data_IF_503482799495
#
_entry.id   IF_503482799495
#
_cell.length_a   1.000
_cell.length_b   1.000
_cell.length_c   1.000
_cell.angle_alpha   90.00
_cell.angle_beta   90.00
_cell.angle_gamma   90.00
#
_symmetry.space_group_name_H-M   'P 1'
#
loop_
_entity.id
_entity.type
_entity.pdbx_description
1 polymer ?
#
# COMPACT_ATOMS: atom_id res chain seq x y z
N UNK A 1 33.11 -9.20 59.84
CA UNK A 1 31.95 -10.51 59.67
C UNK A 1 30.80 -10.35 60.15
N UNK A 2 29.58 -9.43 59.39
CA UNK A 2 28.57 -9.17 59.95
C UNK A 2 27.43 -9.92 59.75
N UNK A 3 26.77 -10.32 60.85
CA UNK A 3 25.82 -11.23 61.08
C UNK A 3 24.78 -11.25 60.53
N UNK A 4 24.70 -11.89 59.23
CA UNK A 4 23.29 -11.69 58.38
C UNK A 4 22.18 -12.01 59.63
N UNK A 5 21.10 -11.02 58.90
CA UNK A 5 19.84 -10.81 59.63
C UNK A 5 19.35 -12.34 59.09
N UNK A 6 18.62 -12.99 60.07
CA UNK A 6 18.72 -14.57 60.37
C UNK A 6 17.31 -14.81 60.21
N UNK A 7 16.23 -13.79 59.11
CA UNK A 7 14.96 -13.39 58.94
C UNK A 7 14.95 -13.54 57.41
N UNK A 8 15.53 -13.38 56.54
CA UNK A 8 15.54 -13.31 55.59
C UNK A 8 15.89 -14.59 54.37
N UNK A 9 14.80 -15.19 54.35
CA UNK A 9 15.12 -16.16 53.03
C UNK A 9 16.03 -16.08 52.29
N UNK A 10 17.06 -17.52 52.42
CA UNK A 10 18.14 -18.15 51.52
C UNK A 10 17.43 -17.72 50.14
N UNK A 11 18.78 -16.75 49.46
CA UNK A 11 18.77 -16.37 48.15
C UNK A 11 19.89 -17.16 47.62
N UNK A 12 19.61 -18.62 47.28
CA UNK A 12 20.56 -19.06 46.52
C UNK A 12 20.80 -19.44 44.86
N UNK A 13 21.96 -18.88 44.36
CA UNK A 13 21.71 -18.91 42.94
C UNK A 13 22.35 -20.52 42.47
N UNK A 14 22.04 -20.49 41.25
CA UNK A 14 22.79 -21.61 40.32
C UNK A 14 23.64 -21.07 39.51
N UNK A 15 24.75 -22.02 38.81
CA UNK A 15 26.12 -21.25 38.37
C UNK A 15 25.40 -21.00 36.69
N UNK A 16 24.65 -21.56 36.34
CA UNK A 16 23.55 -20.60 34.98
C UNK A 16 23.38 -19.02 35.97
N UNK A 17 22.67 -19.21 36.47
CA UNK A 17 21.96 -18.05 37.03
C UNK A 17 22.97 -16.88 37.09
N UNK A 18 23.93 -17.07 38.21
CA UNK A 18 25.06 -16.40 38.41
C UNK A 18 26.12 -15.93 37.18
N UNK A 19 26.45 -16.76 36.28
CA UNK A 19 26.96 -16.09 35.07
C UNK A 19 25.73 -15.26 34.31
N UNK A 20 24.55 -15.38 34.26
CA UNK A 20 23.70 -14.52 33.36
C UNK A 20 23.32 -13.33 34.28
N UNK A 21 23.41 -13.32 35.16
CA UNK A 21 23.53 -12.02 36.62
C UNK A 21 24.71 -10.96 36.19
N UNK A 22 25.48 -12.39 36.06
CA UNK A 22 27.24 -11.26 36.15
C UNK A 22 27.83 -10.36 34.46
N UNK A 23 26.66 -11.17 33.23
CA UNK A 23 26.53 -10.71 32.40
C UNK A 23 25.80 -9.68 32.40
N UNK A 24 24.81 -9.49 32.64
CA UNK A 24 23.92 -8.45 32.98
C UNK A 24 24.70 -7.08 33.69
N UNK A 25 25.53 -7.87 34.66
CA UNK A 25 25.76 -6.35 35.46
C UNK A 25 27.42 -5.64 34.68
N UNK A 26 27.95 -6.33 33.70
CA UNK A 26 29.47 -6.30 33.51
C UNK A 26 29.15 -5.68 31.64
N UNK A 27 27.68 -6.23 30.76
CA UNK A 27 27.73 -5.59 29.49
C UNK A 27 27.39 -4.01 29.19
N UNK A 28 28.29 -3.53 28.96
CA UNK A 28 28.41 -2.17 28.07
C UNK A 28 26.50 -2.06 27.71
N UNK A 29 25.94 -2.78 27.09
CA UNK A 29 24.92 -2.20 26.01
C UNK A 29 23.67 -3.19 27.20
N UNK A 30 23.50 -3.59 28.35
CA UNK A 30 22.72 -4.04 29.08
C UNK A 30 21.68 -2.83 29.48
N UNK A 31 20.17 -2.30 29.54
CA UNK A 31 19.40 -1.34 30.13
C UNK A 31 20.18 -1.34 31.87
N UNK A 32 20.49 0.26 32.01
CA UNK A 32 21.72 0.42 33.40
C UNK A 32 20.25 -0.12 34.54
N UNK A 33 19.08 -0.06 34.75
CA UNK A 33 17.80 -0.81 35.09
C UNK A 33 17.89 -2.16 35.78
N UNK A 34 18.00 -3.08 34.53
CA UNK A 34 18.72 -4.48 34.74
C UNK A 34 19.98 -5.10 34.95
N UNK A 35 20.43 -4.31 35.08
CA UNK A 35 22.54 -3.99 35.17
C UNK A 35 22.07 -3.95 36.88
N UNK A 36 21.66 -2.63 37.61
CA UNK A 36 21.48 -2.51 38.50
C UNK A 36 20.36 -3.54 39.45
N UNK A 37 19.47 -4.57 39.22
CA UNK A 37 18.82 -5.14 39.33
C UNK A 37 20.00 -6.97 39.72
N UNK A 38 20.43 -6.68 38.67
CA UNK A 38 21.88 -8.46 38.78
C UNK A 38 22.60 -7.87 39.83
N UNK A 39 22.93 -6.72 39.85
CA UNK A 39 23.71 -6.46 40.92
C UNK A 39 23.01 -6.75 42.42
N UNK A 40 22.37 -6.05 42.97
CA UNK A 40 21.56 -6.29 43.90
C UNK A 40 21.16 -7.90 44.14
N UNK A 41 20.93 -8.49 43.28
CA UNK A 41 21.00 -10.12 43.73
C UNK A 41 22.03 -11.01 43.69
N UNK A 42 22.96 -10.26 43.06
CA UNK A 42 24.57 -11.20 43.37
C UNK A 42 24.95 -10.61 44.63
N UNK A 43 24.42 -9.25 44.85
CA UNK A 43 25.30 -9.10 46.45
C UNK A 43 23.65 -9.93 47.42
N UNK A 44 23.17 -9.95 47.31
CA UNK A 44 21.95 -10.75 48.04
C UNK A 44 22.77 -12.49 48.33
N UNK A 45 22.88 -12.95 47.16
CA UNK A 45 23.49 -13.95 47.07
C UNK A 45 24.88 -14.43 48.14
N UNK A 46 25.97 -13.06 47.80
CA UNK A 46 26.35 -13.18 48.81
C UNK A 46 26.64 -12.84 50.19
N UNK A 47 25.52 -13.11 50.64
CA UNK A 47 25.08 -13.17 52.03
C UNK A 47 25.22 -11.34 52.75
N UNK A 48 25.00 -10.56 51.81
CA UNK A 48 24.37 -9.23 51.71
C UNK A 48 22.98 -9.17 52.37
N UNK A 49 23.18 -8.17 53.65
CA UNK A 49 21.93 -7.95 54.36
C UNK A 49 21.59 -6.94 53.29
N UNK A 50 19.79 -6.74 53.74
CA UNK A 50 19.26 -5.26 52.35
C UNK A 50 19.46 -4.23 53.13
N UNK A 51 20.21 -4.09 54.18
CA UNK A 51 20.44 -2.51 54.63
C UNK A 51 22.09 -2.77 53.69
N UNK A 52 22.84 -3.18 54.10
CA UNK A 52 24.33 -3.05 53.57
C UNK A 52 24.08 -3.15 52.03
N UNK A 53 23.21 -4.04 50.86
CA UNK A 53 23.51 -3.95 49.57
C UNK A 53 22.59 -2.51 49.30
N UNK A 54 22.05 -1.81 49.92
CA UNK A 54 21.39 -0.72 49.88
C UNK A 54 22.14 0.32 49.88
N UNK A 55 23.44 0.42 51.08
CA UNK A 55 24.37 1.50 50.98
C UNK A 55 25.26 1.19 49.99
N UNK A 56 25.89 -0.41 49.79
CA UNK A 56 26.62 -0.26 48.52
C UNK A 56 25.87 0.20 47.49
N UNK A 57 24.83 -0.03 47.05
CA UNK A 57 24.52 0.14 45.83
C UNK A 57 24.05 1.71 45.61
N UNK A 58 24.11 2.34 46.26
CA UNK A 58 23.31 3.81 46.40
C UNK A 58 21.78 3.98 46.46
N UNK A 59 21.00 2.54 46.84
CA UNK A 59 19.44 2.39 46.60
C UNK A 59 18.65 2.25 48.06
N UNK A 60 17.49 3.04 47.80
CA UNK A 60 16.63 2.61 49.30
C UNK A 60 16.74 1.05 49.58
N UNK A 61 16.46 0.69 50.55
CA UNK A 61 16.55 -0.76 51.57
C UNK A 61 15.29 -1.37 50.47
N UNK A 62 14.41 -0.52 50.33
CA UNK A 62 12.82 -0.95 49.66
C UNK A 62 13.02 -1.33 48.28
N UNK A 63 14.12 -0.61 47.40
CA UNK A 63 14.07 -1.25 46.36
C UNK A 63 15.06 -2.94 46.17
N UNK A 64 15.83 -2.98 47.35
CA UNK A 64 16.60 -4.51 47.49
C UNK A 64 15.87 -5.17 47.65
N UNK A 65 14.70 -4.93 48.80
CA UNK A 65 13.53 -5.99 49.31
C UNK A 65 13.17 -6.01 47.81
N UNK A 66 11.52 -5.10 47.39
CA UNK A 66 11.21 -5.75 46.04
C UNK A 66 12.21 -6.69 44.65
N UNK A 67 13.73 -6.42 44.87
CA UNK A 67 14.07 -6.74 44.03
C UNK A 67 14.88 -8.54 44.53
N UNK A 68 14.79 -8.60 45.41
CA UNK A 68 15.47 -10.02 46.37
C UNK A 68 13.81 -10.56 46.37
N UNK A 69 12.77 -10.05 46.89
CA UNK A 69 11.51 -11.00 46.86
C UNK A 69 10.87 -11.44 45.05
N UNK A 70 10.99 -10.28 44.27
CA UNK A 70 10.83 -10.69 42.65
C UNK A 70 11.97 -12.07 42.21
N UNK A 71 12.98 -12.12 42.55
CA UNK A 71 14.03 -12.81 42.53
C UNK A 71 14.02 -14.19 42.74
N UNK A 72 13.37 -14.02 44.41
CA UNK A 72 13.13 -15.21 45.17
C UNK A 72 11.88 -15.90 44.08
N UNK A 73 10.46 -15.34 43.59
CA UNK A 73 9.50 -15.68 43.17
C UNK A 73 9.44 -16.14 41.65
N UNK A 74 10.12 -15.08 40.88
CA UNK A 74 9.98 -15.54 39.77
C UNK A 74 11.83 -15.56 38.60
N UNK A 75 12.25 -15.80 39.62
CA UNK A 75 13.93 -15.89 39.08
C UNK A 75 14.69 -15.02 37.73
N UNK A 76 14.77 -15.39 37.06
CA UNK A 76 16.09 -14.14 36.45
C UNK A 76 14.57 -13.73 35.53
N UNK A 77 13.63 -13.99 35.43
CA UNK A 77 12.28 -13.70 34.35
C UNK A 77 11.70 -12.23 35.51
N UNK A 78 11.84 -12.19 36.66
CA UNK A 78 11.68 -11.66 37.58
C UNK A 78 12.19 -10.36 37.74
N UNK A 79 13.20 -9.87 36.97
CA UNK A 79 13.86 -8.69 36.81
C UNK A 79 13.99 -7.90 35.58
N UNK A 80 13.23 -8.74 34.80
CA UNK A 80 12.71 -7.19 33.46
C UNK A 80 11.71 -6.75 34.35
N UNK A 81 11.38 -5.66 33.10
CA UNK A 81 10.74 -4.37 33.43
C UNK A 81 8.93 -5.40 33.16
N UNK A 82 8.04 -4.83 34.21
CA UNK A 82 6.99 -5.37 34.05
C UNK A 82 5.99 -4.60 32.22
N UNK A 83 5.28 -4.79 31.86
CA UNK A 83 4.31 -4.21 31.09
C UNK A 83 3.88 -2.78 31.42
N UNK A 84 4.47 -1.46 31.40
CA UNK A 84 3.65 -0.41 32.37
C UNK A 84 2.60 -0.23 31.66
N UNK A 85 1.57 0.20 32.71
CA UNK A 85 0.14 0.60 32.29
C UNK A 85 0.19 1.92 31.65
N UNK A 86 0.33 1.76 30.48
CA UNK A 86 0.11 2.96 29.34
C UNK A 86 -1.14 4.22 29.70
N UNK A 87 -1.02 5.57 29.51
CA UNK A 87 -1.93 6.94 29.35
C UNK A 87 -3.13 5.69 29.49
N UNK A 88 -4.59 6.15 30.15
CA UNK A 88 -5.54 5.74 29.75
C UNK A 88 -6.00 6.53 28.63
N UNK A 89 -6.59 5.32 27.91
CA UNK A 89 -7.66 5.67 26.46
C UNK A 89 -8.54 6.86 26.74
N UNK A 90 -8.12 7.85 25.83
CA UNK A 90 -9.19 8.90 26.70
C UNK A 90 -10.12 8.69 25.36
N UNK A 91 -9.72 8.32 24.10
CA UNK A 91 -10.76 8.49 23.14
C UNK A 91 -11.56 7.39 23.11
N UNK A 92 -13.04 7.13 23.28
CA UNK A 92 -14.09 6.06 23.20
C UNK A 92 -14.07 5.64 22.13
N UNK A 93 -14.64 4.06 22.05
CA UNK A 93 -14.94 3.41 20.83
C UNK A 93 -16.17 3.95 19.86
N UNK A 94 -17.06 4.47 20.91
CA UNK A 94 -18.05 5.48 20.16
C UNK A 94 -17.49 6.51 19.20
N UNK A 95 -16.30 7.33 19.29
CA UNK A 95 -15.95 8.42 18.53
C UNK A 95 -15.18 7.55 17.48
N UNK A 96 -14.44 6.49 17.63
CA UNK A 96 -13.61 5.89 16.65
C UNK A 96 -14.43 5.56 15.50
N UNK A 97 -16.00 4.66 16.24
CA UNK A 97 -17.27 3.97 15.29
C UNK A 97 -17.37 5.48 14.25
N UNK A 98 -17.53 6.82 15.47
CA UNK A 98 -18.13 7.60 14.07
C UNK A 98 -17.07 8.61 13.32
N UNK A 99 -15.78 8.53 13.45
CA UNK A 99 -14.99 8.83 12.70
C UNK A 99 -15.25 7.65 11.58
N UNK A 100 -14.85 6.15 11.93
CA UNK A 100 -14.91 5.53 10.34
C UNK A 100 -16.38 5.59 10.01
N UNK A 101 -17.51 5.93 10.75
CA UNK A 101 -18.61 5.71 9.48
C UNK A 101 -19.16 7.43 8.70
N UNK A 102 -18.55 8.09 9.33
CA UNK A 102 -18.50 9.87 9.01
C UNK A 102 -17.52 9.66 7.56
N UNK A 103 -16.21 8.75 7.70
CA UNK A 103 -15.20 8.70 6.47
C UNK A 103 -16.35 8.33 5.65
N UNK A 104 -16.46 7.33 5.33
CA UNK A 104 -17.03 6.17 4.36
C UNK A 104 -18.67 6.39 3.92
N UNK A 105 -19.66 7.63 5.03
CA UNK A 105 -20.75 7.80 4.44
C UNK A 105 -21.00 9.24 3.87
N UNK A 106 -19.90 9.81 4.37
CA UNK A 106 -20.36 11.47 4.10
C UNK A 106 -19.17 12.25 3.85
N UNK A 107 -19.46 12.92 2.95
CA UNK A 107 -18.69 14.47 2.88
C UNK A 107 -19.01 15.79 3.42
N UNK A 108 -17.82 16.48 3.67
CA UNK A 108 -17.25 17.46 4.08
C UNK A 108 -18.59 18.59 3.25
N UNK A 109 -19.23 20.02 3.54
CA UNK A 109 -19.78 20.63 2.90
C UNK A 109 -18.59 20.99 1.68
N UNK A 110 -18.56 21.47 1.05
CA UNK A 110 -18.03 22.01 -0.01
C UNK A 110 -16.93 21.82 0.08
N UNK A 111 -16.60 20.37 -0.06
CA UNK A 111 -15.27 19.52 -0.32
C UNK A 111 -15.77 18.62 -0.57
N UNK A 112 -15.01 17.42 -1.61
CA UNK A 112 -14.82 16.07 -2.32
C UNK A 112 -14.70 15.43 -1.00
N UNK A 113 -14.19 15.27 0.27
CA UNK A 113 -13.83 14.25 1.13
C UNK A 113 -13.67 15.13 2.58
N UNK A 114 -13.36 14.13 3.81
CA UNK A 114 -12.75 14.71 4.61
C UNK A 114 -11.67 15.13 4.97
N UNK A 115 -11.18 16.47 5.05
CA UNK A 115 -9.35 16.41 6.11
C UNK A 115 -10.11 16.28 6.90
N UNK A 116 -8.45 15.34 8.00
CA UNK A 116 -8.63 14.90 9.39
C UNK A 116 -8.73 16.38 10.42
N UNK A 117 -8.25 17.39 9.71
CA UNK A 117 -8.81 18.51 10.80
C UNK A 117 -10.30 18.75 10.90
N UNK A 118 -11.33 18.67 10.12
CA UNK A 118 -12.63 18.91 9.92
C UNK A 118 -13.42 17.54 10.28
N UNK A 119 -12.90 16.49 10.16
CA UNK A 119 -13.50 15.67 10.97
C UNK A 119 -13.29 15.41 12.57
N UNK A 120 -11.86 16.06 12.70
CA UNK A 120 -11.98 16.06 14.06
C UNK A 120 -12.05 17.20 14.91
N UNK A 121 -12.91 17.95 14.20
CA UNK A 121 -13.88 19.09 14.80
C UNK A 121 -14.76 18.47 14.87
N UNK A 122 -15.31 17.77 13.81
CA UNK A 122 -17.23 17.00 13.86
C UNK A 122 -17.06 16.86 14.98
N UNK A 123 -16.01 15.48 14.77
CA UNK A 123 -15.94 14.54 16.01
C UNK A 123 -15.09 14.91 17.81
N UNK A 124 -14.90 16.08 17.66
CA UNK A 124 -14.20 16.55 18.81
C UNK A 124 -12.80 15.58 19.09
N UNK A 125 -12.03 15.33 18.43
CA UNK A 125 -11.02 14.80 18.48
C UNK A 125 -10.19 15.53 18.00
N UNK A 126 -8.37 14.92 18.86
CA UNK A 126 -7.59 15.41 17.69
C UNK A 126 -7.18 15.64 16.31
N UNK A 127 -6.71 15.86 15.22
CA UNK A 127 -6.21 15.61 14.28
C UNK A 127 -5.53 14.65 13.82
N UNK A 128 -4.36 14.35 15.09
CA UNK A 128 -3.96 13.07 14.70
C UNK A 128 -4.45 11.64 15.23
N UNK A 129 -5.52 11.86 16.26
CA UNK A 129 -5.92 10.90 16.32
C UNK A 129 -6.97 10.27 15.14
N UNK A 130 -7.56 11.18 14.49
CA UNK A 130 -8.38 10.90 13.22
C UNK A 130 -7.18 10.29 12.10
N UNK A 131 -6.36 10.82 12.11
CA UNK A 131 -5.07 10.12 11.13
C UNK A 131 -4.63 8.63 11.60
N UNK A 132 -4.02 8.58 12.96
CA UNK A 132 -4.19 7.09 13.61
C UNK A 132 -5.28 6.03 13.12
N UNK A 133 -6.83 6.64 13.46
CA UNK A 133 -7.39 5.99 13.09
C UNK A 133 -7.84 5.33 11.74
N UNK A 134 -7.40 6.60 11.01
CA UNK A 134 -7.36 6.61 9.56
C UNK A 134 -6.71 4.82 9.26
N UNK A 135 -5.19 5.57 9.37
CA UNK A 135 -4.24 4.29 9.12
C UNK A 135 -4.38 2.67 9.92
N UNK A 136 -5.13 2.96 11.28
CA UNK A 136 -5.49 1.60 11.78
C UNK A 136 -6.62 0.79 11.04
N UNK A 137 -7.61 1.64 10.08
CA UNK A 137 -8.64 0.91 9.74
C UNK A 137 -8.61 0.63 8.17
N UNK A 138 -6.95 1.69 8.01
CA UNK A 138 -6.91 1.59 6.38
C UNK A 138 -7.56 2.50 5.48
N UNK A 139 -8.18 3.55 6.24
CA UNK A 139 -8.93 4.64 5.04
C UNK A 139 -8.25 5.65 4.51
N UNK A 140 -8.69 5.94 3.54
CA UNK A 140 -7.69 6.83 2.63
C UNK A 140 -9.30 7.73 1.78
N UNK A 141 -10.12 8.69 2.49
CA UNK A 141 -11.22 9.68 2.18
C UNK A 141 -10.40 10.44 0.47
N UNK A 142 -9.24 10.54 0.10
CA UNK A 142 -8.97 11.09 -0.54
C UNK A 142 -8.39 10.74 -1.74
N UNK A 143 -8.76 8.86 -1.78
CA UNK A 143 -8.04 8.31 -2.76
C UNK A 143 -9.38 7.21 -3.21
N UNK A 144 -9.97 7.88 -4.58
CA UNK A 144 -10.87 6.96 -5.64
C UNK A 144 -10.08 6.18 -6.54
N UNK A 145 -10.76 4.89 -6.26
CA UNK A 145 -10.54 3.92 -7.87
C UNK A 145 -11.26 3.79 -8.66
N UNK A 146 -11.24 3.61 -9.74
CA UNK A 146 -12.37 4.03 -10.78
C UNK A 146 -12.18 2.18 -11.03
N UNK A 147 -13.53 1.31 -11.23
CA UNK A 147 -13.34 -0.08 -11.74
C UNK A 147 -14.41 0.23 -13.15
N UNK A 148 -14.78 -0.94 -13.67
CA UNK A 148 -15.20 -1.14 -14.46
C UNK A 148 -15.80 -2.72 -14.44
N UNK A 149 -17.03 -2.68 -14.65
CA UNK A 149 -17.85 -3.94 -14.50
C UNK A 149 -18.52 -3.94 -16.10
N UNK A 150 -18.01 -5.25 -17.12
CA UNK A 150 -17.80 -5.77 -18.21
C UNK A 150 -19.44 -6.23 -18.34
N UNK A 151 -20.54 -6.29 -18.99
CA UNK A 151 -22.04 -6.60 -18.81
C UNK A 151 -22.19 -7.61 -19.69
N UNK A 152 -20.92 -8.06 -20.22
CA UNK A 152 -20.74 -9.56 -21.49
C UNK A 152 -20.85 -10.50 -20.88
N UNK A 153 -21.53 -11.53 -21.70
CA UNK A 153 -21.85 -12.67 -20.74
C UNK A 153 -20.50 -13.64 -21.27
N UNK A 154 -19.90 -13.11 -22.43
CA UNK A 154 -18.71 -13.93 -22.59
C UNK A 154 -17.39 -13.32 -22.82
N UNK A 155 -17.71 -12.54 -21.37
CA UNK A 155 -16.25 -11.81 -20.87
C UNK A 155 -15.05 -12.66 -20.77
N UNK A 156 -15.26 -13.57 -19.82
CA UNK A 156 -14.48 -15.06 -19.27
C UNK A 156 -13.76 -15.33 -20.58
N UNK A 157 -14.45 -15.98 -21.45
CA UNK A 157 -13.86 -16.58 -23.08
C UNK A 157 -13.18 -15.75 -23.74
N UNK A 158 -13.74 -14.41 -23.85
CA UNK A 158 -12.72 -13.35 -24.73
C UNK A 158 -11.64 -13.08 -23.54
N UNK A 159 -11.78 -12.90 -22.22
CA UNK A 159 -10.59 -12.61 -21.58
C UNK A 159 -9.40 -14.12 -22.13
N UNK A 160 -10.10 -15.13 -22.01
CA UNK A 160 -9.40 -15.99 -22.12
C UNK A 160 -8.28 -16.42 -23.63
N UNK A 161 -9.08 -15.78 -24.73
CA UNK A 161 -8.75 -16.08 -26.22
C UNK A 161 -7.80 -15.11 -26.17
N UNK A 162 -8.15 -13.78 -25.46
CA UNK A 162 -7.00 -12.50 -25.48
C UNK A 162 -5.42 -13.19 -24.87
N UNK A 163 -5.52 -13.39 -23.19
CA UNK A 163 -4.72 -14.27 -22.69
C UNK A 163 -3.83 -15.50 -22.99
N UNK A 164 -4.59 -16.09 -23.94
CA UNK A 164 -4.04 -17.17 -24.97
C UNK A 164 -3.08 -16.63 -26.07
N UNK A 165 -2.82 -15.48 -26.87
CA UNK A 165 -2.83 -14.83 -27.21
C UNK A 165 -1.19 -14.24 -26.89
N UNK A 166 -1.50 -13.86 -25.52
CA UNK A 166 -0.07 -13.70 -25.12
C UNK A 166 0.90 -14.31 -24.43
N UNK A 167 0.20 -15.66 -23.83
CA UNK A 167 0.96 -16.61 -23.19
C UNK A 167 1.21 -18.10 -24.46
N UNK A 168 0.81 -18.21 -25.41
CA UNK A 168 0.91 -19.54 -26.28
C UNK A 168 0.38 -18.61 -27.56
N UNK A 169 1.35 -17.81 -28.29
CA UNK A 169 0.81 -17.46 -29.49
C UNK A 169 0.72 -18.76 -30.98
N UNK A 170 -0.70 -18.26 -31.75
CA UNK A 170 -0.60 -19.19 -32.76
C UNK A 170 0.90 -19.75 -33.40
N UNK A 171 1.24 -21.12 -33.88
CA UNK A 171 2.29 -21.17 -34.57
C UNK A 171 2.61 -20.39 -36.22
N UNK A 172 3.51 -19.63 -36.56
CA UNK A 172 3.88 -19.13 -37.42
C UNK A 172 3.35 -17.70 -37.71
N UNK A 173 3.00 -17.13 -36.49
CA UNK A 173 2.37 -16.07 -36.14
C UNK A 173 2.88 -14.74 -35.07
N UNK A 174 2.46 -13.48 -36.05
CA UNK A 174 3.29 -11.99 -34.90
C UNK A 174 2.19 -11.66 -34.04
N UNK A 175 2.28 -11.66 -33.27
CA UNK A 175 1.43 -10.74 -32.17
C UNK A 175 1.83 -9.53 -32.02
N UNK A 176 0.99 -8.56 -32.01
CA UNK A 176 0.87 -7.17 -31.75
C UNK A 176 -0.23 -7.02 -30.78
N UNK A 177 0.57 -5.97 -29.66
CA UNK A 177 -0.69 -5.18 -29.16
C UNK A 177 -0.55 -3.46 -29.37
N UNK A 178 -1.55 -3.24 -29.57
CA UNK A 178 -1.75 -1.87 -30.62
C UNK A 178 -2.44 -1.50 -29.64
N UNK A 179 -2.26 -0.35 -29.58
CA UNK A 179 -2.70 0.95 -28.21
C UNK A 179 -2.35 2.75 -29.29
N UNK A 180 -3.30 3.57 -28.87
CA UNK A 180 -3.17 4.67 -29.32
C UNK A 180 -3.26 5.90 -28.33
N UNK A 181 -2.36 6.77 -28.11
CA UNK A 181 -2.25 8.09 -27.81
C UNK A 181 -2.82 9.06 -28.41
N UNK A 182 -3.93 9.37 -28.71
CA UNK A 182 -4.72 10.73 -29.31
C UNK A 182 -4.40 11.73 -28.65
N UNK A 183 -4.43 13.19 -29.45
CA UNK A 183 -4.59 14.52 -28.88
C UNK A 183 -3.09 15.11 -27.89
N UNK A 184 -2.17 14.34 -28.54
CA UNK A 184 -0.83 14.59 -27.88
C UNK A 184 -0.80 15.85 -27.71
N UNK A 185 -0.68 17.15 -27.06
CA UNK A 185 -0.79 18.21 -27.16
C UNK A 185 1.20 18.79 -27.15
N UNK A 186 1.42 19.21 -28.64
CA UNK A 186 2.63 19.28 -28.85
C UNK A 186 3.44 20.42 -28.29
N UNK A 187 3.57 20.68 -27.26
CA UNK A 187 3.99 21.95 -26.38
C UNK A 187 5.63 22.19 -26.59
N UNK A 188 6.09 23.41 -26.94
CA UNK A 188 7.63 23.56 -26.18
C UNK A 188 7.85 24.91 -25.39
N UNK A 189 8.03 24.54 -24.47
CA UNK A 189 8.88 25.86 -23.38
C UNK A 189 9.76 26.97 -24.11
N UNK A 190 9.24 28.01 -23.68
CA UNK A 190 9.66 29.41 -24.02
C UNK A 190 10.94 29.75 -23.45
N UNK A 191 11.50 28.76 -22.33
CA UNK A 191 12.61 29.17 -22.00
C UNK A 191 13.03 27.80 -20.60
N UNK A 192 14.35 27.48 -20.43
CA UNK A 192 14.78 26.15 -20.35
C UNK A 192 14.28 25.90 -18.88
N UNK A 193 13.63 24.30 -18.41
CA UNK A 193 13.59 24.13 -16.98
C UNK A 193 14.25 24.21 -16.17
N UNK A 194 14.75 24.57 -15.09
CA UNK A 194 15.47 25.18 -14.19
C UNK A 194 14.95 23.72 -12.78
N UNK A 195 15.91 22.82 -12.76
CA UNK A 195 15.90 21.53 -11.94
C UNK A 195 15.75 22.52 -10.30
N UNK A 196 15.27 21.05 -9.88
CA UNK A 196 14.83 21.65 -8.38
C UNK A 196 16.31 21.44 -7.36
N UNK A 197 16.19 22.58 -6.59
CA UNK A 197 17.27 22.40 -5.78
C UNK A 197 16.66 22.29 -3.94
N UNK A 198 17.53 21.71 -3.21
CA UNK A 198 17.20 21.61 -1.57
C UNK A 198 16.55 22.96 -1.58
N UNK A 199 15.24 22.84 -0.59
CA UNK A 199 14.78 24.58 -0.32
C UNK A 199 14.03 25.52 -1.89
N UNK A 200 14.28 24.97 -3.24
CA UNK A 200 13.87 25.78 -4.76
C UNK A 200 12.84 24.76 -5.28
N UNK A 201 11.95 24.91 -5.62
CA UNK A 201 11.58 23.92 -6.33
C UNK A 201 11.86 23.92 -7.55
N UNK A 202 11.14 23.30 -8.47
CA UNK A 202 11.58 23.44 -10.15
C UNK A 202 10.96 24.56 -10.59
N UNK A 203 11.17 25.33 -11.80
CA UNK A 203 10.85 26.21 -12.15
C UNK A 203 10.91 26.23 -13.81
N UNK A 204 9.00 26.02 -13.74
CA UNK A 204 9.02 26.06 -15.52
C UNK A 204 8.44 27.27 -16.22
N UNK A 205 8.52 27.49 -17.21
CA UNK A 205 7.90 28.71 -17.37
C UNK A 205 6.37 28.67 -17.83
N UNK A 206 5.69 29.56 -17.30
CA UNK A 206 4.36 29.45 -17.59
C UNK A 206 3.82 29.67 -19.07
N UNK A 207 4.25 30.47 -19.59
CA UNK A 207 4.49 29.82 -21.21
C UNK A 207 4.44 29.61 -21.89
N UNK A 208 4.43 28.98 -22.96
CA UNK A 208 4.51 27.80 -23.80
C UNK A 208 4.03 28.03 -24.96
N UNK A 209 4.77 27.30 -26.23
CA UNK A 209 4.45 27.87 -27.33
C UNK A 209 3.79 26.25 -27.61
N UNK A 210 2.29 26.42 -28.43
CA UNK A 210 1.63 25.35 -29.10
C UNK A 210 1.91 24.84 -30.28
N UNK A 211 1.65 24.01 -30.64
CA UNK A 211 2.34 23.13 -32.20
C UNK A 211 1.18 22.47 -32.62
N UNK A 212 -0.16 22.54 -32.11
CA UNK A 212 -1.13 21.46 -32.38
C UNK A 212 -0.98 20.45 -31.29
N UNK A 213 -1.68 19.51 -32.36
CA UNK A 213 -1.81 17.95 -31.26
C UNK A 213 -1.86 16.92 -32.57
N UNK A 214 -0.71 16.23 -31.83
CA UNK A 214 -0.47 14.59 -32.74
C UNK A 214 -1.04 13.67 -31.75
N UNK A 215 -1.23 12.61 -32.83
CA UNK A 215 -1.47 11.39 -32.54
C UNK A 215 -0.42 10.19 -32.95
N UNK A 216 -1.02 9.14 -31.37
CA UNK A 216 1.07 8.35 -31.70
C UNK A 216 0.03 6.91 -31.64
N UNK A 217 0.34 6.44 -32.90
CA UNK A 217 -0.14 4.83 -33.07
C UNK A 217 1.06 4.01 -32.56
N UNK A 218 1.12 3.25 -31.52
CA UNK A 218 2.14 2.41 -31.25
C UNK A 218 1.80 0.82 -31.41
N UNK A 219 2.48 -0.02 -31.89
CA UNK A 219 2.37 -1.61 -31.87
C UNK A 219 3.13 -2.63 -31.26
N UNK A 220 3.33 -3.12 -29.88
CA UNK A 220 4.35 -3.78 -29.36
C UNK A 220 4.11 -5.00 -29.65
N UNK A 221 5.08 -5.94 -30.45
CA UNK A 221 5.53 -7.10 -30.44
C UNK A 221 5.91 -7.92 -29.33
N UNK A 222 4.70 -8.61 -28.96
CA UNK A 222 4.48 -9.63 -27.86
C UNK A 222 5.94 -10.46 -27.38
N UNK A 223 6.55 -11.10 -28.70
CA UNK A 223 7.59 -11.85 -28.29
C UNK A 223 8.48 -11.38 -28.33
N UNK A 224 9.00 -10.23 -29.30
CA UNK A 224 10.21 -9.55 -29.16
C UNK A 224 10.46 -8.56 -28.39
N UNK A 225 9.53 -7.66 -27.85
CA UNK A 225 9.42 -6.85 -26.90
C UNK A 225 9.83 -5.47 -27.92
N UNK A 226 9.50 -5.70 -29.25
CA UNK A 226 9.60 -4.54 -30.43
C UNK A 226 8.67 -3.56 -30.13
N UNK A 227 9.23 -2.49 -30.56
CA UNK A 227 7.57 -1.22 -30.70
C UNK A 227 8.06 -0.51 -31.86
N UNK A 228 7.00 -0.73 -32.77
CA UNK A 228 6.53 -0.01 -34.20
C UNK A 228 5.64 1.15 -33.76
N UNK A 229 6.28 2.42 -34.18
CA UNK A 229 5.21 3.48 -33.92
C UNK A 229 4.91 4.56 -35.22
N UNK A 230 3.44 4.88 -35.06
CA UNK A 230 3.47 5.95 -36.12
C UNK A 230 3.05 7.24 -35.56
N UNK A 231 3.58 8.44 -36.04
CA UNK A 231 2.73 9.71 -35.81
C UNK A 231 1.68 10.06 -36.60
N UNK A 232 0.66 10.91 -36.41
CA UNK A 232 -0.17 11.44 -37.52
C UNK A 232 -0.56 12.95 -36.85
N UNK A 233 -1.08 13.27 -37.62
CA UNK A 233 -1.56 15.32 -37.64
C UNK A 233 -3.37 14.89 -37.42
N UNK A 234 -3.81 13.79 -37.84
CA UNK A 234 -4.80 13.77 -37.41
C UNK A 234 -5.28 12.21 -37.24
N UNK A 235 -7.00 12.46 -36.52
CA UNK A 235 -7.27 10.92 -35.70
C UNK A 235 -8.53 10.34 -36.60
N UNK A 236 -8.38 9.48 -37.53
CA UNK A 236 -9.04 9.66 -38.58
C UNK A 236 -8.78 7.47 -38.40
N UNK A 237 -9.81 6.64 -39.19
CA UNK A 237 -9.87 5.30 -39.14
C UNK A 237 -9.14 5.02 -40.34
N UNK A 238 -8.58 5.96 -41.33
CA UNK A 238 -7.50 5.76 -42.60
C UNK A 238 -6.15 5.73 -41.60
N UNK A 239 -6.29 6.73 -41.12
CA UNK A 239 -4.24 6.76 -40.35
C UNK A 239 -4.06 5.97 -39.47
N UNK A 240 -5.22 5.09 -38.92
CA UNK A 240 -4.98 3.99 -37.83
C UNK A 240 -4.73 2.61 -38.82
N UNK A 241 -5.32 2.49 -39.90
CA UNK A 241 -5.40 1.25 -41.65
C UNK A 241 -4.02 1.87 -42.04
N UNK A 242 -3.62 2.95 -42.20
CA UNK A 242 -2.35 3.08 -42.95
C UNK A 242 -1.04 2.51 -42.02
N UNK A 243 -1.51 2.57 -40.53
CA UNK A 243 -0.29 1.91 -39.12
C UNK A 243 -0.39 0.44 -39.32
N UNK A 244 -1.82 0.20 -39.55
CA UNK A 244 -1.81 -1.58 -39.76
C UNK A 244 -0.93 -2.30 -40.93
N UNK A 245 -0.68 -1.25 -42.01
CA UNK A 245 0.00 -1.52 -43.11
C UNK A 245 1.21 -1.34 -43.26
N UNK A 246 1.78 -0.69 -41.94
CA UNK A 246 3.21 -0.22 -41.77
C UNK A 246 3.62 -1.31 -40.67
N UNK A 247 2.94 -2.20 -39.73
CA UNK A 247 3.17 -3.57 -38.84
C UNK A 247 3.20 -4.46 -39.91
N UNK A 248 2.48 -4.87 -41.11
CA UNK A 248 2.56 -5.70 -41.98
C UNK A 248 3.53 -5.82 -42.83
N UNK A 249 4.23 -4.42 -43.31
CA UNK A 249 5.33 -4.18 -43.43
C UNK A 249 6.60 -4.41 -43.53
N UNK A 250 6.51 -4.35 -41.88
CA UNK A 250 7.50 -4.36 -40.87
C UNK A 250 7.96 -5.58 -40.23
N UNK A 251 6.68 -6.73 -40.53
CA UNK A 251 6.20 -8.44 -40.47
C UNK A 251 6.90 -9.15 -40.77
N UNK A 252 8.39 -10.26 -40.39
CA UNK A 252 8.97 -11.12 -41.46
C UNK A 252 8.01 -11.44 -42.20
N UNK A 253 7.95 -12.02 -43.49
CA UNK A 253 7.22 -12.87 -44.58
C UNK A 253 7.04 -14.04 -44.16
N UNK A 254 5.97 -14.30 -44.52
CA UNK A 254 5.08 -15.70 -44.05
C UNK A 254 4.97 -16.08 -42.46
N UNK A 255 4.57 -14.89 -41.46
CA UNK A 255 4.14 -14.94 -40.53
C UNK A 255 2.84 -14.69 -40.24
N UNK A 256 1.96 -15.33 -39.97
CA UNK A 256 0.37 -14.41 -39.63
C UNK A 256 0.08 -13.66 -38.55
N UNK A 257 -0.35 -12.33 -38.93
CA UNK A 257 -0.03 -11.43 -37.86
C UNK A 257 -1.56 -11.39 -37.14
N UNK A 258 -1.34 -11.15 -36.34
CA UNK A 258 -2.65 -11.34 -35.42
C UNK A 258 -2.33 -9.80 -34.04
N UNK A 259 -3.43 -8.80 -33.90
CA UNK A 259 -3.76 -7.36 -33.71
C UNK A 259 -4.53 -7.36 -32.41
N UNK A 260 -4.00 -7.07 -31.59
CA UNK A 260 -5.05 -7.33 -30.18
C UNK A 260 -5.01 -5.34 -29.63
N UNK A 261 -6.14 -4.97 -29.80
CA UNK A 261 -6.25 -3.58 -30.19
C UNK A 261 -7.58 -3.46 -28.81
N UNK A 262 -7.89 -1.87 -28.07
CA UNK A 262 -8.40 -1.58 -27.37
C UNK A 262 -9.71 -1.12 -28.65
N UNK A 263 -10.93 -1.29 -28.13
CA UNK A 263 -12.08 -0.56 -28.80
C UNK A 263 -12.73 0.26 -28.49
N UNK A 264 -11.35 1.44 -29.46
CA UNK A 264 -12.43 3.17 -29.26
C UNK A 264 -12.79 2.58 -30.72
N UNK A 265 -13.83 4.12 -30.68
CA UNK A 265 -14.74 3.98 -31.84
C UNK A 265 -14.34 4.36 -32.99
N UNK A 266 -13.33 4.85 -33.55
CA UNK A 266 -12.17 4.71 -34.61
C UNK A 266 -11.97 3.71 -35.38
N UNK A 267 -12.14 2.02 -34.21
CA UNK A 267 -11.88 1.13 -35.04
C UNK A 267 -12.79 -0.34 -35.21
N UNK A 268 -14.21 0.60 -35.26
CA UNK A 268 -15.17 0.07 -35.60
C UNK A 268 -15.94 0.09 -37.05
N UNK A 269 -16.10 -1.25 -37.81
CA UNK A 269 -17.21 -1.71 -38.67
C UNK A 269 -18.56 -1.68 -38.53
N UNK A 270 -19.30 -0.51 -39.22
CA UNK A 270 -20.48 -0.12 -38.80
C UNK A 270 -21.33 -1.55 -38.87
N UNK A 271 -22.04 -1.91 -37.65
CA UNK A 271 -22.85 -2.71 -37.14
C UNK A 271 -23.57 -3.44 -37.86
N UNK A 272 -23.61 -4.72 -37.74
CA UNK A 272 -24.48 -6.04 -38.91
C UNK A 272 -23.47 -7.15 -39.57
N UNK A 273 -22.16 -6.87 -39.75
CA UNK A 273 -21.07 -8.00 -40.07
C UNK A 273 -21.00 -8.84 -39.07
N UNK A 274 -20.70 -10.06 -39.05
CA UNK A 274 -20.19 -10.93 -38.61
C UNK A 274 -19.00 -10.68 -38.17
N UNK A 275 -18.18 -10.75 -37.00
CA UNK A 275 -17.02 -10.26 -36.97
C UNK A 275 -15.90 -11.58 -37.45
N UNK A 276 -15.95 -11.48 -38.50
CA UNK A 276 -15.40 -12.51 -39.71
C UNK A 276 -15.02 -12.34 -40.74
N UNK A 277 -13.94 -10.74 -40.93
CA UNK A 277 -13.65 -10.55 -42.01
C UNK A 277 -12.06 -11.15 -42.72
N UNK A 278 -12.19 -12.36 -42.98
CA UNK A 278 -11.09 -12.82 -43.75
C UNK A 278 -11.02 -12.22 -45.23
N UNK A 279 -10.11 -11.04 -44.80
CA UNK A 279 -9.77 -10.20 -46.54
C UNK A 279 -8.32 -10.92 -47.27
N UNK A 280 -8.79 -11.50 -47.74
CA UNK A 280 -7.61 -11.71 -48.99
C UNK A 280 -6.50 -11.88 -49.12
N UNK A 281 -5.26 -11.60 -47.79
CA UNK A 281 -4.20 -11.95 -47.72
C UNK A 281 -3.54 -13.06 -46.45
N UNK A 282 -4.58 -13.60 -45.86
CA UNK A 282 -4.06 -14.57 -44.63
C UNK A 282 -4.24 -13.48 -43.27
N UNK A 283 -4.54 -12.54 -43.32
CA UNK A 283 -4.34 -11.65 -42.31
C UNK A 283 -5.82 -12.51 -41.05
N UNK A 284 -5.23 -12.37 -39.89
CA UNK A 284 -6.84 -12.40 -39.20
C UNK A 284 -6.70 -11.61 -37.99
N UNK A 285 -7.75 -10.51 -38.12
CA UNK A 285 -8.04 -9.59 -37.38
C UNK A 285 -8.49 -9.90 -35.87
N UNK A 286 -8.36 -10.52 -35.01
CA UNK A 286 -9.19 -10.60 -33.81
C UNK A 286 -9.44 -9.99 -33.00
N UNK A 287 -10.77 -9.00 -33.68
CA UNK A 287 -11.22 -7.77 -32.64
C UNK A 287 -11.75 -8.65 -31.28
N UNK A 288 -11.26 -8.27 -30.23
CA UNK A 288 -12.28 -9.04 -28.75
C UNK A 288 -12.66 -7.43 -28.46
N UNK A 289 -13.99 -7.35 -28.73
CA UNK A 289 -14.53 -6.47 -27.86
C UNK A 289 -14.99 -6.23 -26.57
N UNK A 290 -13.92 -6.08 -25.86
CA UNK A 290 -13.87 -5.66 -24.48
C UNK A 290 -14.47 -4.16 -23.96
N UNK A 291 -15.41 -3.51 -24.90
CA UNK A 291 -15.83 -2.21 -24.08
C UNK A 291 -17.74 -2.19 -24.66
N UNK A 292 -18.23 -2.25 -23.54
CA UNK A 292 -19.56 -1.97 -23.42
C UNK A 292 -19.72 -0.44 -23.85
N UNK A 293 -21.21 -0.32 -24.83
CA UNK A 293 -21.09 1.34 -25.63
C UNK A 293 -20.99 2.65 -24.46
N UNK A 294 -20.36 3.46 -25.22
CA UNK A 294 -21.07 4.65 -24.71
C UNK A 294 -22.28 5.18 -24.92
N UNK A 295 -22.52 5.85 -23.11
CA UNK A 295 -23.35 6.97 -23.26
C UNK A 295 -24.20 6.75 -22.82
N UNK A 296 -25.01 6.85 -21.63
CA UNK A 296 -26.65 7.54 -20.96
C UNK A 296 -27.36 5.97 -20.71
N UNK A 297 -27.35 6.28 -19.42
CA UNK A 297 -28.98 5.52 -18.38
C UNK A 297 -29.35 5.04 -17.53
N UNK A 298 -29.50 5.17 -16.61
CA UNK A 298 -30.18 4.64 -15.19
C UNK A 298 -30.09 3.01 -14.59
N UNK A 299 -29.89 3.46 -13.56
CA UNK A 299 -30.17 2.90 -12.27
C UNK A 299 -30.78 2.15 -12.22
N UNK A 300 -30.43 0.84 -11.64
CA UNK A 300 -31.21 -0.09 -10.36
C UNK A 300 -30.62 -1.00 -9.15
N UNK A 301 -29.78 -0.63 -8.49
CA UNK A 301 -29.02 -1.06 -7.03
C UNK A 301 -30.84 -1.45 -5.75
N UNK A 302 -30.80 -2.94 -5.39
CA UNK A 302 -31.69 -3.22 -4.84
C UNK A 302 -31.45 -2.19 -3.22
N UNK A 303 -32.37 -1.31 -2.61
CA UNK A 303 -32.27 -0.83 -1.16
C UNK A 303 -32.69 -1.91 -0.60
N UNK A 304 -31.73 -2.08 0.45
CA UNK A 304 -31.92 -2.86 1.69
C UNK A 304 -30.55 -4.10 2.33
N UNK A 305 -29.67 -3.89 1.94
CA UNK A 305 -28.83 -5.08 2.30
C UNK A 305 -27.66 -4.21 3.08
N UNK A 306 -27.55 -3.70 4.42
CA UNK A 306 -27.24 -3.45 5.64
C UNK A 306 -26.11 -4.92 5.91
N UNK A 307 -24.30 -4.62 5.28
CA UNK A 307 -23.29 -5.50 5.47
C UNK A 307 -23.77 -4.68 7.37
N UNK A 308 -23.54 -5.64 8.15
CA UNK A 308 -23.57 -5.25 9.81
C UNK A 308 -21.95 -4.86 10.29
N UNK A 309 -21.52 -3.42 10.54
CA UNK A 309 -20.69 -3.18 10.96
C UNK A 309 -20.29 -3.87 11.99
N UNK A 310 -21.06 -4.55 12.99
CA UNK A 310 -20.62 -5.36 13.76
C UNK A 310 -19.27 -6.33 13.74
N UNK A 311 -18.76 -6.51 12.39
CA UNK A 311 -17.93 -7.30 12.18
C UNK A 311 -16.33 -6.79 12.22
N UNK A 312 -16.64 -5.77 12.36
CA UNK A 312 -15.23 -4.39 12.01
C UNK A 312 -14.94 -4.18 13.41
N UNK A 313 -15.25 -4.40 14.22
CA UNK A 313 -14.81 -4.27 16.05
C UNK A 313 -13.84 -5.13 16.49
N UNK A 314 -13.38 -6.59 15.82
CA UNK A 314 -13.12 -7.47 16.20
C UNK A 314 -11.34 -7.31 15.96
N UNK A 315 -10.80 -5.86 15.14
CA UNK A 315 -9.48 -6.08 15.01
C UNK A 315 -9.07 -4.74 15.16
N UNK A 316 -9.64 -3.87 16.10
CA UNK A 316 -8.61 -2.88 16.38
C UNK A 316 -7.57 -3.09 17.77
N UNK A 317 -6.47 -2.84 17.45
CA UNK A 317 -5.18 -2.83 18.64
C UNK A 317 -5.55 -1.84 19.45
N UNK A 318 -5.34 -2.42 20.57
CA UNK A 318 -5.32 -1.36 22.13
C UNK A 318 -4.85 -0.20 22.36
N UNK A 319 -4.49 0.11 21.25
CA UNK A 319 -3.46 1.31 21.60
C UNK A 319 -4.36 3.22 21.04
N UNK A 320 -5.26 3.17 20.92
CA UNK A 320 -5.94 4.53 20.89
C UNK A 320 -6.28 5.03 22.52
#
# INVERSE_FOLDING_TARGET
MGMGDSRLAPLVLSDAERRMLQGWARRRTTAQGLALRARIVLACADGGSNTAVAARMGVNRGTVTKWRARFLRDRLDGLADEPRPGVPRTITDAQVEEVVVRTLEETPEGATHWSKRELARAVGISPASVLRIWHAFGLQPWRTETFKISPDPLLTDKIRDVVGLYLAPPANAAVFAVDEKPQIQALERTAPVLPMLPGVPERRSFDYVRHGTVDLFAALNTATGRVITKLSAQHRAVDFRDFLDEIDRQTEPGLGVHVICDNCEDHGVPQGGRSLTRATTGHSCLGVELSAPASCGAYCRRPGERVPIGALLHKAPSQF
#
